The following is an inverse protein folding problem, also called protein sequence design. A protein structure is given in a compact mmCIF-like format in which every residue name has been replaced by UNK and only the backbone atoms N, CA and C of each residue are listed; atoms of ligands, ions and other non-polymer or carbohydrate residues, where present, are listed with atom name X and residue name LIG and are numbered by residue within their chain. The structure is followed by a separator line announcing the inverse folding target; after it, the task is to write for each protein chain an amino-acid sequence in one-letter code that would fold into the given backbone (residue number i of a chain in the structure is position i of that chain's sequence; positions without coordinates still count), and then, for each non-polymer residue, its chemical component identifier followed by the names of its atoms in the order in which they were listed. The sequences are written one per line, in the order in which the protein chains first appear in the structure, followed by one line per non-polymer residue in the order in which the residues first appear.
data_IF_887138978073
#
_entry.id   IF_887138978073
#
_cell.length_a   1.000
_cell.length_b   1.000
_cell.length_c   1.000
_cell.angle_alpha   90.00
_cell.angle_beta   90.00
_cell.angle_gamma   90.00
#
_symmetry.space_group_name_H-M   'P 1'
#
loop_
_entity.id
_entity.type
_entity.pdbx_description
1 polymer ?
#
# COMPACT_ATOMS: atom_id res chain seq x y z
N UNK A 1 25.61 12.41 -7.31
CA UNK A 1 24.80 11.18 -5.98
C UNK A 1 25.35 10.27 -4.82
N UNK A 2 24.94 11.13 -3.74
CA UNK A 2 26.18 10.90 -2.59
C UNK A 2 25.55 9.06 -2.30
N UNK A 3 26.51 7.88 -2.51
CA UNK A 3 26.50 6.77 -2.03
C UNK A 3 26.47 6.29 -0.73
N UNK A 4 26.64 7.43 0.39
CA UNK A 4 26.63 7.08 1.71
C UNK A 4 24.76 7.68 1.54
N UNK A 5 24.24 8.66 1.61
CA UNK A 5 22.91 9.45 1.41
C UNK A 5 21.62 8.03 0.80
N UNK A 6 22.49 7.48 0.26
CA UNK A 6 21.72 6.40 -0.73
C UNK A 6 21.20 5.36 -0.04
N UNK A 7 22.63 4.77 0.60
CA UNK A 7 22.72 3.42 1.40
C UNK A 7 21.93 3.99 2.45
N UNK A 8 22.04 4.62 3.61
CA UNK A 8 21.17 5.41 5.09
C UNK A 8 19.67 5.43 4.28
N UNK A 9 19.08 6.14 3.29
CA UNK A 9 17.56 6.23 2.53
C UNK A 9 17.29 4.55 2.69
N UNK A 10 17.88 3.35 1.64
CA UNK A 10 17.75 2.44 1.95
C UNK A 10 17.68 1.94 3.05
N UNK A 11 18.68 1.49 4.19
CA UNK A 11 18.34 1.24 5.32
C UNK A 11 16.88 1.75 6.32
N UNK A 12 16.94 2.98 6.38
CA UNK A 12 15.83 3.76 7.23
C UNK A 12 14.66 3.51 6.56
N UNK A 13 14.26 3.74 5.25
CA UNK A 13 13.30 3.33 4.41
C UNK A 13 12.47 1.94 4.52
N UNK A 14 13.11 0.53 4.97
CA UNK A 14 13.43 -0.79 5.07
C UNK A 14 12.62 -0.69 6.21
N UNK A 15 13.30 -0.04 7.35
CA UNK A 15 13.03 -0.21 8.91
C UNK A 15 11.23 0.32 8.65
N UNK A 16 11.37 1.76 8.28
CA UNK A 16 9.83 2.46 8.43
C UNK A 16 8.88 1.28 7.62
N UNK A 17 9.01 0.75 6.38
CA UNK A 17 8.13 0.12 5.72
C UNK A 17 7.77 -1.20 6.96
N UNK A 18 8.76 -1.91 7.09
CA UNK A 18 8.97 -3.32 8.01
C UNK A 18 7.58 -2.75 9.30
N UNK A 19 7.94 -1.68 9.78
CA UNK A 19 7.64 -0.87 11.22
C UNK A 19 5.50 -0.66 10.61
N UNK A 20 5.37 -0.23 9.51
CA UNK A 20 4.09 0.11 9.33
C UNK A 20 3.26 -1.00 8.55
N UNK A 21 3.88 -2.10 8.01
CA UNK A 21 3.47 -3.42 8.04
C UNK A 21 3.32 -4.06 8.62
N UNK A 22 4.22 -4.44 10.14
CA UNK A 22 3.87 -4.77 11.33
C UNK A 22 2.64 -4.04 11.95
N UNK A 23 2.32 -2.95 12.10
CA UNK A 23 0.73 -2.12 12.58
C UNK A 23 0.07 -2.70 11.78
N UNK A 24 0.09 -2.54 10.89
CA UNK A 24 -1.26 -2.81 9.69
C UNK A 24 -1.91 -4.59 10.35
N UNK A 25 -0.53 -5.10 9.96
CA UNK A 25 -1.01 -7.00 10.77
C UNK A 25 -1.42 -6.68 11.91
N UNK A 26 -1.02 -6.02 12.79
CA UNK A 26 -1.54 -6.00 14.57
C UNK A 26 -3.07 -5.38 14.39
N UNK A 27 -3.45 -4.29 13.46
CA UNK A 27 -4.75 -3.62 13.18
C UNK A 27 -6.00 -5.19 12.53
N UNK A 28 -5.44 -5.89 11.75
CA UNK A 28 -5.62 -6.70 11.35
C UNK A 28 -6.38 -8.16 11.74
N UNK A 29 -5.46 -8.48 13.59
CA UNK A 29 -5.47 -9.11 14.19
C UNK A 29 -4.23 -10.33 14.21
N UNK A 30 -3.34 -9.66 13.55
CA UNK A 30 -2.12 -10.63 13.08
C UNK A 30 -0.71 -10.15 13.93
N UNK A 31 -0.45 -10.80 15.07
CA UNK A 31 1.29 -10.67 15.36
C UNK A 31 2.21 -11.66 15.97
N UNK A 32 3.32 -11.86 15.75
CA UNK A 32 4.77 -12.40 15.41
C UNK A 32 4.23 -13.86 16.53
N UNK A 33 3.17 -13.58 17.02
CA UNK A 33 2.99 -15.05 18.20
C UNK A 33 1.95 -15.51 17.55
N UNK A 34 0.77 -14.54 17.09
CA UNK A 34 -0.56 -15.20 17.38
C UNK A 34 -1.48 -14.48 16.05
N UNK A 35 -2.54 -15.46 15.25
CA UNK A 35 -3.65 -14.99 14.42
C UNK A 35 -4.66 -14.94 15.46
N UNK A 36 -5.43 -13.65 15.85
CA UNK A 36 -6.63 -13.44 16.46
C UNK A 36 -7.82 -14.16 15.84
N UNK A 37 -8.72 -14.78 16.46
CA UNK A 37 -9.98 -15.26 16.14
C UNK A 37 -10.97 -13.55 15.85
N UNK A 38 -12.18 -14.07 15.27
CA UNK A 38 -12.94 -12.91 15.00
C UNK A 38 -13.75 -12.56 16.57
N UNK A 39 -13.78 -11.53 16.47
CA UNK A 39 -14.58 -10.95 17.42
C UNK A 39 -16.05 -11.41 17.32
N UNK A 40 -16.59 -11.40 18.41
CA UNK A 40 -18.54 -11.87 18.66
C UNK A 40 -19.33 -10.73 18.05
N UNK A 41 -19.14 -9.31 18.05
CA UNK A 41 -19.57 -8.41 17.43
C UNK A 41 -19.36 -8.52 15.91
N UNK A 42 -18.46 -9.33 15.19
CA UNK A 42 -18.42 -9.24 13.62
C UNK A 42 -19.61 -9.94 12.80
N UNK A 43 -20.08 -9.36 11.71
CA UNK A 43 -21.04 -10.00 10.88
C UNK A 43 -20.66 -10.77 9.81
N UNK A 44 -21.34 -11.00 8.78
CA UNK A 44 -20.88 -11.70 7.58
C UNK A 44 -20.57 -10.44 6.49
N UNK A 45 -20.57 -8.95 6.54
CA UNK A 45 -19.90 -8.05 6.16
C UNK A 45 -18.32 -7.51 6.87
N UNK A 46 -18.85 -7.21 7.63
CA UNK A 46 -18.16 -6.42 8.51
C UNK A 46 -17.41 -7.23 9.65
N UNK A 47 -16.00 -7.63 9.98
CA UNK A 47 -15.18 -8.28 10.45
C UNK A 47 -14.38 -7.84 11.40
N UNK A 48 -13.93 -7.97 12.74
CA UNK A 48 -13.47 -7.20 13.71
C UNK A 48 -12.55 -8.10 14.93
N UNK A 49 -11.00 -7.90 14.74
CA UNK A 49 -10.51 -8.53 15.30
C UNK A 49 -9.67 -8.56 16.23
N UNK A 50 -9.46 -6.51 17.03
CA UNK A 50 -8.61 -6.35 17.67
C UNK A 50 -9.72 -5.59 18.79
N UNK A 51 -10.44 -4.84 18.05
CA UNK A 51 -11.13 -3.90 18.76
C UNK A 51 -11.98 -3.89 17.49
N UNK A 52 -13.29 -2.46 17.61
CA UNK A 52 -14.66 -2.68 17.37
C UNK A 52 -14.54 -1.20 16.47
N UNK A 53 -13.06 -0.52 16.84
CA UNK A 53 -12.69 0.54 16.11
C UNK A 53 -11.86 0.15 14.31
N UNK A 54 -11.53 -1.01 14.31
CA UNK A 54 -11.18 -1.05 12.72
C UNK A 54 -11.90 -2.38 12.32
N UNK A 55 -12.78 -1.55 11.69
CA UNK A 55 -13.70 -3.13 10.76
C UNK A 55 -12.80 -3.27 9.31
N UNK A 56 -13.03 -4.25 8.89
CA UNK A 56 -12.68 -4.87 8.16
C UNK A 56 -13.78 -5.31 7.12
N UNK A 57 -13.71 -4.43 5.80
CA UNK A 57 -14.91 -4.87 4.85
C UNK A 57 -14.84 -5.33 3.81
N UNK A 58 -15.45 -5.41 2.45
CA UNK A 58 -15.82 -5.78 1.64
C UNK A 58 -14.44 -6.73 1.11
N UNK A 59 -13.47 -6.38 0.16
CA UNK A 59 -12.53 -6.98 -0.38
C UNK A 59 -11.75 -7.75 0.79
N UNK A 60 -11.56 -6.32 1.80
CA UNK A 60 -10.45 -6.87 2.22
C UNK A 60 -10.53 -8.14 3.21
N UNK A 61 -12.02 -8.32 3.22
CA UNK A 61 -12.08 -9.90 4.47
C UNK A 61 -11.46 -10.89 3.38
N UNK A 62 -11.65 -10.77 2.10
CA UNK A 62 -11.34 -12.13 1.20
C UNK A 62 -9.63 -11.88 1.50
N UNK A 63 -8.83 -10.86 1.30
CA UNK A 63 -7.66 -10.41 1.56
C UNK A 63 -7.07 -10.95 2.36
N UNK A 64 -7.75 -10.47 3.70
CA UNK A 64 -7.12 -11.18 5.00
C UNK A 64 -7.27 -12.65 4.60
N UNK A 65 -8.48 -13.47 4.92
CA UNK A 65 -8.20 -14.62 4.48
C UNK A 65 -7.40 -15.21 3.66
N UNK A 66 -6.80 -14.67 2.50
CA UNK A 66 -5.22 -14.96 1.54
C UNK A 66 -4.09 -14.73 2.57
N UNK A 67 -4.27 -13.79 2.61
CA UNK A 67 -2.56 -13.66 4.19
C UNK A 67 -3.00 -14.46 5.17
N UNK A 68 -3.84 -15.19 5.84
CA UNK A 68 -3.68 -16.22 6.89
C UNK A 68 -3.48 -17.35 6.31
N UNK A 69 -4.17 -17.73 5.51
CA UNK A 69 -3.40 -19.01 4.82
C UNK A 69 -2.07 -19.12 4.22
N UNK A 70 -1.94 -18.19 3.81
CA UNK A 70 -0.11 -17.80 3.08
C UNK A 70 0.63 -18.05 4.18
N UNK A 71 0.60 -17.27 5.50
CA UNK A 71 1.15 -17.52 6.79
C UNK A 71 1.18 -19.06 7.20
N UNK A 72 0.13 -19.66 7.55
CA UNK A 72 -0.14 -21.28 7.73
C UNK A 72 0.34 -21.92 6.32
N UNK A 73 0.66 -21.68 5.22
CA UNK A 73 1.43 -22.42 4.23
C UNK A 73 2.94 -22.30 4.41
N UNK A 74 3.50 -21.43 4.95
CA UNK A 74 4.83 -20.95 5.44
C UNK A 74 5.34 -21.49 6.69
N UNK A 75 4.40 -21.43 7.48
CA UNK A 75 4.48 -22.10 9.21
C UNK A 75 5.17 -23.55 8.51
N UNK A 76 4.06 -23.94 7.79
CA UNK A 76 4.54 -25.46 7.43
C UNK A 76 6.33 -26.13 7.35
N UNK A 77 6.77 -25.10 6.73
CA UNK A 77 8.23 -25.32 6.14
C UNK A 77 9.26 -24.89 7.28
N UNK A 78 8.85 -23.80 8.27
CA UNK A 78 9.62 -23.23 9.15
C UNK A 78 8.99 -23.86 10.64
N UNK A 79 8.53 -22.11 10.98
CA UNK A 79 7.96 -22.00 12.27
C UNK A 79 6.93 -20.61 12.16
N UNK A 80 5.96 -20.17 12.74
CA UNK A 80 5.00 -19.18 12.51
C UNK A 80 5.73 -17.90 13.06
N UNK A 81 6.98 -17.59 14.07
CA UNK A 81 7.45 -16.73 14.15
C UNK A 81 8.66 -16.33 12.53
N UNK A 82 9.20 -17.30 12.29
CA UNK A 82 9.55 -17.34 10.96
C UNK A 82 8.86 -16.44 9.81
N UNK A 83 8.14 -17.34 9.58
CA UNK A 83 7.14 -17.14 8.48
C UNK A 83 6.14 -15.82 8.47
N UNK A 84 5.68 -15.37 9.94
CA UNK A 84 5.48 -13.78 9.77
C UNK A 84 6.30 -13.06 9.09
N UNK A 85 7.96 -12.99 9.71
CA UNK A 85 8.54 -12.08 9.55
C UNK A 85 9.26 -12.38 8.17
N UNK A 86 9.66 -13.47 8.29
CA UNK A 86 9.81 -13.46 6.08
C UNK A 86 8.76 -12.86 5.14
N UNK A 87 7.69 -13.10 5.69
CA UNK A 87 6.51 -12.35 5.21
C UNK A 87 6.47 -10.52 4.91
N UNK A 88 6.76 -10.19 6.24
CA UNK A 88 6.73 -8.66 6.17
C UNK A 88 7.81 -8.16 5.89
N UNK A 89 9.22 -8.72 5.98
CA UNK A 89 10.13 -8.73 4.99
C UNK A 89 9.99 -8.49 3.39
N UNK A 90 9.52 -9.57 2.78
CA UNK A 90 9.04 -9.62 1.45
C UNK A 90 7.87 -8.16 0.89
N UNK A 91 7.13 -8.10 1.46
CA UNK A 91 6.06 -7.04 1.56
C UNK A 91 7.09 -6.27 1.61
N UNK A 92 7.82 -5.93 2.35
CA UNK A 92 8.61 -4.14 2.71
C UNK A 92 9.33 -4.07 1.45
N UNK A 93 10.28 -5.48 1.10
CA UNK A 93 10.73 -5.39 -0.15
C UNK A 93 10.50 -5.18 -1.47
N UNK A 94 9.19 -5.77 -1.34
CA UNK A 94 8.58 -5.44 -2.78
C UNK A 94 7.66 -3.60 -2.71
N UNK A 95 7.39 -3.47 -1.72
CA UNK A 95 7.02 -1.82 -1.85
C UNK A 95 7.86 -0.75 -1.83
N UNK A 96 9.24 -1.10 -1.20
CA UNK A 96 10.12 -0.19 -1.30
C UNK A 96 11.02 -0.25 -2.97
N UNK A 97 10.81 -1.59 -3.28
CA UNK A 97 11.36 -1.34 -4.87
C UNK A 97 10.11 -0.62 -5.75
N UNK A 98 8.92 -0.71 -5.69
CA UNK A 98 7.73 -0.05 -6.74
C UNK A 98 8.14 1.53 -5.82
N UNK A 99 8.28 1.98 -4.54
CA UNK A 99 8.61 3.31 -4.67
C UNK A 99 9.35 3.95 -5.21
N UNK A 100 10.77 3.36 -4.95
CA UNK A 100 11.67 3.54 -5.87
C UNK A 100 11.66 3.49 -7.76
N UNK A 101 11.18 2.83 -8.36
CA UNK A 101 10.93 2.54 -9.27
C UNK A 101 9.75 4.10 -10.00
N UNK A 102 8.74 4.23 -8.99
CA UNK A 102 7.79 4.99 -9.36
C UNK A 102 8.72 6.58 -9.03
N UNK A 103 9.59 7.10 -8.32
CA UNK A 103 10.11 7.88 -7.79
C UNK A 103 11.20 8.15 -9.47
N UNK A 104 11.97 7.41 -10.02
CA UNK A 104 12.82 7.26 -10.68
C UNK A 104 12.00 7.65 -11.92
N UNK A 105 11.22 6.85 -12.61
CA UNK A 105 10.08 7.61 -13.71
C UNK A 105 9.90 8.62 -13.78
N UNK A 106 9.11 9.00 -11.46
CA UNK A 106 8.44 10.50 -12.52
C UNK A 106 9.30 11.36 -12.58
N UNK A 107 10.56 11.22 -11.63
CA UNK A 107 11.55 13.08 -11.63
C UNK A 107 12.18 12.49 -13.36
N UNK A 108 12.04 11.59 -14.07
CA UNK A 108 12.42 11.48 -15.36
C UNK A 108 11.69 11.60 -16.38
N UNK A 109 10.30 11.61 -16.46
CA UNK A 109 9.16 11.83 -16.95
C UNK A 109 8.85 10.98 -18.04
N UNK A 110 9.13 9.55 -17.29
CA UNK A 110 8.98 8.23 -18.08
C UNK A 110 7.63 7.63 -17.17
N UNK A 111 6.76 8.14 -16.66
CA UNK A 111 5.46 8.04 -16.40
C UNK A 111 4.64 7.99 -17.78
N UNK A 112 3.91 7.08 -18.02
CA UNK A 112 3.02 7.14 -18.87
C UNK A 112 2.21 8.28 -19.20
N UNK A 113 1.61 8.64 -18.23
CA UNK A 113 0.46 9.63 -17.71
C UNK A 113 1.02 10.50 -17.37
N UNK A 114 2.67 10.93 -17.20
CA UNK A 114 3.54 12.13 -16.95
C UNK A 114 2.59 13.11 -15.51
N UNK A 115 2.05 12.19 -15.21
CA UNK A 115 1.04 12.70 -13.84
C UNK A 115 2.07 12.35 -12.47
N UNK A 116 2.60 13.39 -11.82
CA UNK A 116 3.65 12.47 -10.32
C UNK A 116 2.46 12.05 -9.30
N UNK A 117 3.18 10.80 -8.99
CA UNK A 117 2.45 9.83 -8.36
C UNK A 117 3.04 10.22 -6.56
N UNK A 118 3.88 10.87 -6.46
CA UNK A 118 4.83 10.80 -5.48
C UNK A 118 4.40 12.09 -4.76
N UNK A 119 4.67 13.07 -5.75
CA UNK A 119 5.21 14.77 -5.57
C UNK A 119 4.06 15.37 -6.24
N UNK A 120 3.78 16.44 -6.08
CA UNK A 120 3.41 17.84 -7.02
C UNK A 120 4.79 18.28 -7.77
N UNK A 121 4.23 18.60 -8.92
CA UNK A 121 4.68 19.62 -10.09
C UNK A 121 4.69 21.13 -9.60
N UNK A 122 3.83 21.43 -9.10
CA UNK A 122 3.50 23.10 -8.21
C UNK A 122 3.71 23.00 -7.16
N UNK A 123 4.56 22.24 -6.11
CA UNK A 123 5.31 21.88 -5.00
C UNK A 123 4.08 22.15 -3.78
N UNK A 124 3.31 21.77 -4.37
CA UNK A 124 1.64 21.26 -3.03
C UNK A 124 1.94 20.08 -2.03
N UNK A 125 1.16 20.06 -1.18
CA UNK A 125 1.37 18.55 -0.32
C UNK A 125 1.21 17.47 -0.81
N UNK A 126 -0.08 17.43 -1.66
CA UNK A 126 -0.38 16.38 -2.21
C UNK A 126 -0.16 16.30 -3.71
N UNK A 127 0.41 14.67 -3.70
CA UNK A 127 0.74 14.50 -5.38
C UNK A 127 -0.06 14.78 -6.08
N UNK A 128 0.18 14.78 -7.80
CA UNK A 128 -0.94 15.48 -8.46
C UNK A 128 -1.70 14.41 -9.37
N UNK A 129 -1.36 13.44 -8.77
CA UNK A 129 -2.45 12.03 -8.91
C UNK A 129 -3.33 12.28 -8.64
N UNK A 130 -3.66 13.03 -6.82
CA UNK A 130 -5.00 13.14 -5.78
C UNK A 130 -5.86 14.00 -6.32
N UNK A 131 -5.41 14.89 -7.62
CA UNK A 131 -5.96 16.34 -8.09
C UNK A 131 -6.85 15.61 -9.28
N UNK A 132 -6.83 14.44 -9.80
CA UNK A 132 -7.28 14.31 -11.38
C UNK A 132 -8.65 13.28 -11.04
N UNK A 133 -9.30 13.65 -12.25
CA UNK A 133 -10.77 13.26 -12.46
C UNK A 133 -10.22 11.54 -12.68
N UNK A 134 -11.29 10.89 -12.75
CA UNK A 134 -11.54 9.47 -12.79
C UNK A 134 -11.20 9.10 -14.17
N UNK A 135 -11.92 10.20 -15.35
CA UNK A 135 -12.00 10.20 -16.76
C UNK A 135 -10.27 10.30 -17.16
N UNK A 136 -9.80 11.60 -16.36
CA UNK A 136 -8.20 11.39 -16.60
C UNK A 136 -7.66 10.67 -16.44
N UNK A 137 -7.60 9.80 -15.47
CA UNK A 137 -7.03 8.26 -14.81
C UNK A 137 -7.47 7.01 -15.79
N UNK A 138 -8.33 6.92 -16.31
CA UNK A 138 -8.98 5.67 -16.74
C UNK A 138 -8.26 5.10 -18.13
N UNK A 139 -7.50 6.29 -18.92
CA UNK A 139 -6.41 5.94 -19.80
C UNK A 139 -5.38 5.19 -19.06
N UNK A 140 -4.57 4.89 -18.96
CA UNK A 140 -3.47 4.97 -17.72
C UNK A 140 -3.68 3.68 -17.03
N UNK A 141 -4.19 4.06 -16.34
CA UNK A 141 -4.76 3.11 -14.93
C UNK A 141 -5.98 1.67 -15.10
N UNK A 142 -6.38 1.98 -16.18
CA UNK A 142 -7.37 0.98 -15.94
C UNK A 142 -8.76 1.34 -15.22
N UNK A 143 -10.07 0.95 -15.97
CA UNK A 143 -11.22 1.41 -15.37
C UNK A 143 -10.93 1.42 -13.39
N UNK A 144 -12.04 2.08 -12.79
CA UNK A 144 -12.46 1.78 -11.88
C UNK A 144 -13.61 1.11 -11.15
N UNK A 145 -13.62 0.20 -10.41
CA UNK A 145 -14.60 0.04 -10.13
C UNK A 145 -15.31 0.04 -8.93
N UNK A 146 -16.88 -0.36 -8.91
CA UNK A 146 -17.85 0.55 -7.91
C UNK A 146 -17.19 1.07 -6.27
N UNK A 147 -16.52 -0.04 -5.77
CA UNK A 147 -15.33 0.37 -4.83
C UNK A 147 -14.58 1.48 -4.92
N UNK A 148 -13.60 1.63 -5.66
CA UNK A 148 -12.52 2.35 -6.14
C UNK A 148 -13.45 3.70 -6.12
N UNK A 149 -14.36 4.10 -6.86
CA UNK A 149 -15.48 4.83 -7.62
C UNK A 149 -16.26 5.47 -5.90
N UNK A 150 -16.91 4.86 -5.37
CA UNK A 150 -16.83 5.57 -4.14
C UNK A 150 -15.89 6.00 -3.24
N UNK A 151 -14.92 5.36 -3.15
CA UNK A 151 -13.46 5.90 -2.68
C UNK A 151 -13.60 6.91 -3.08
N UNK A 152 -13.24 7.26 -4.53
CA UNK A 152 -13.01 8.35 -5.24
C UNK A 152 -13.98 9.85 -4.67
N UNK A 153 -15.55 9.49 -4.59
CA UNK A 153 -16.62 10.41 -4.26
C UNK A 153 -16.82 10.85 -2.96
N UNK A 154 -15.99 10.20 -2.25
CA UNK A 154 -16.47 9.98 -0.52
C UNK A 154 -15.10 10.96 -0.25
N UNK A 155 -14.06 10.87 -0.26
CA UNK A 155 -12.58 11.37 0.07
C UNK A 155 -12.92 13.10 -1.11
N UNK A 156 -13.93 13.12 -1.90
CA UNK A 156 -13.73 14.54 -2.64
C UNK A 156 -15.06 15.40 -1.92
N UNK A 157 -16.12 14.56 -1.08
CA UNK A 157 -17.27 15.55 -0.27
C UNK A 157 -16.47 15.35 1.37
N UNK A 158 -15.73 14.93 1.12
CA UNK A 158 -15.73 14.38 2.99
C UNK A 158 -14.16 15.73 3.09
N UNK A 159 -12.82 15.45 2.82
CA UNK A 159 -12.18 16.24 2.53
C UNK A 159 -10.57 15.66 3.51
N UNK A 160 -11.67 14.66 4.26
CA UNK A 160 -11.08 14.10 5.89
C UNK A 160 -9.72 13.15 5.67
N UNK A 161 -8.77 13.25 6.57
CA UNK A 161 -7.25 12.85 5.91
C UNK A 161 -7.46 11.44 6.01
N UNK A 162 -8.48 10.56 6.83
CA UNK A 162 -8.20 9.27 6.52
C UNK A 162 -9.15 8.91 5.04
N UNK A 163 -9.86 9.98 4.71
CA UNK A 163 -10.70 9.54 3.50
C UNK A 163 -9.75 9.74 2.30
N UNK A 164 -8.78 10.76 2.11
CA UNK A 164 -7.80 11.05 1.15
C UNK A 164 -7.07 10.25 1.68
N UNK A 165 -6.03 9.48 2.42
CA UNK A 165 -5.33 8.56 2.76
C UNK A 165 -5.88 7.28 1.92
N UNK A 166 -6.94 7.28 2.22
CA UNK A 166 -7.78 5.76 1.60
C UNK A 166 -7.36 5.68 0.06
N UNK A 167 -7.90 7.32 -0.50
CA UNK A 167 -7.98 7.90 -2.05
C UNK A 167 -6.41 7.09 -2.85
N UNK A 168 -5.59 7.91 -1.54
CA UNK A 168 -4.17 8.24 -2.35
C UNK A 168 -3.77 6.49 -2.58
N UNK A 169 -4.06 5.81 -1.16
CA UNK A 169 -3.26 4.47 -1.23
C UNK A 169 -3.85 3.56 -2.31
N UNK A 170 -5.40 3.76 -2.61
CA UNK A 170 -6.26 2.88 -4.09
C UNK A 170 -5.50 3.76 -5.50
N UNK A 171 -5.18 4.74 -5.78
CA UNK A 171 -4.63 5.23 -7.15
C UNK A 171 -3.32 5.34 -6.89
N UNK A 172 -2.45 4.95 -6.00
CA UNK A 172 -1.09 4.65 -5.78
C UNK A 172 -0.49 3.15 -6.15
N UNK A 173 -1.50 1.98 -5.57
CA UNK A 173 -1.66 0.70 -5.86
C UNK A 173 -2.50 0.46 -7.11
N UNK A 174 -3.27 1.38 -7.30
CA UNK A 174 -3.50 1.00 -8.88
C UNK A 174 -2.72 1.80 -10.31
N UNK A 175 -1.91 2.83 -10.19
CA UNK A 175 -0.70 2.80 -10.47
C UNK A 175 0.74 2.12 -10.81
N UNK A 176 0.67 1.31 -9.67
CA UNK A 176 1.87 0.62 -9.68
C UNK A 176 1.38 -1.06 -10.44
N UNK A 177 0.31 -1.16 -10.46
CA UNK A 177 -0.12 -2.67 -10.70
C UNK A 177 -0.39 -1.79 -12.57
N UNK A 178 -0.57 -0.93 -12.68
CA UNK A 178 -1.02 -0.59 -14.47
C UNK A 178 0.45 -0.38 -14.72
N UNK A 179 1.83 0.02 -14.46
CA UNK A 179 2.84 0.04 -14.30
C UNK A 179 3.44 -1.48 -14.75
N UNK A 180 2.87 -2.69 -14.58
CA UNK A 180 3.38 -4.27 -15.02
C UNK A 180 3.25 -4.56 -16.35
N UNK A 181 2.47 -3.98 -17.05
CA UNK A 181 2.46 -4.11 -18.61
C UNK A 181 3.54 -3.58 -19.08
N UNK A 182 4.05 -2.53 -18.76
CA UNK A 182 5.56 -1.62 -18.78
C UNK A 182 7.20 -2.63 -18.74
N UNK A 183 6.30 -2.84 -17.35
CA UNK A 183 7.55 -3.20 -16.70
C UNK A 183 7.65 -4.56 -16.08
N UNK A 184 7.29 -5.69 -16.13
CA UNK A 184 6.84 -6.89 -15.73
C UNK A 184 7.62 -7.72 -14.16
N UNK A 185 9.01 -7.48 -14.76
CA UNK A 185 9.55 -7.69 -13.45
C UNK A 185 10.15 -6.39 -12.43
N UNK A 186 9.59 -5.37 -12.92
CA UNK A 186 9.79 -4.74 -11.58
C UNK A 186 8.35 -4.36 -10.31
N UNK A 187 7.49 -4.41 -11.36
CA UNK A 187 5.68 -4.12 -10.73
C UNK A 187 5.33 -5.58 -11.55
N UNK A 188 5.74 -6.55 -10.54
CA UNK A 188 4.84 -7.67 -10.59
C UNK A 188 3.37 -7.58 -9.89
N UNK A 189 2.22 -8.41 -10.47
CA UNK A 189 1.51 -7.92 -10.12
C UNK A 189 1.03 -8.57 -8.76
N UNK A 190 0.77 -7.23 -7.42
CA UNK A 190 0.65 -7.91 -6.18
C UNK A 190 -0.46 -8.88 -5.42
N UNK A 191 0.33 -9.69 -4.87
CA UNK A 191 -0.63 -10.36 -3.90
C UNK A 191 -1.79 -10.08 -3.51
N UNK A 192 -2.58 -10.27 -3.26
CA UNK A 192 -4.05 -9.22 -2.75
C UNK A 192 -3.22 -8.91 -1.08
N UNK A 193 -3.02 -9.91 -0.41
CA UNK A 193 -2.33 -9.50 0.93
C UNK A 193 -1.19 -8.81 0.99
N UNK A 194 -0.68 -8.48 0.09
CA UNK A 194 0.64 -7.30 -0.18
C UNK A 194 -0.01 -6.17 -0.03
N UNK A 195 -1.05 -5.91 -0.98
CA UNK A 195 -1.67 -4.80 -1.11
C UNK A 195 -2.55 -4.29 0.06
N UNK A 196 -3.47 -5.55 0.98
CA UNK A 196 -4.01 -4.86 1.93
C UNK A 196 -2.74 -4.70 3.38
N UNK A 197 -1.50 -4.98 3.24
CA UNK A 197 -0.16 -4.69 4.54
C UNK A 197 0.32 -3.11 4.10
N UNK A 198 -0.14 -2.64 2.88
CA UNK A 198 0.70 -1.31 2.25
C UNK A 198 -0.15 -0.17 2.81
N UNK A 199 0.06 0.73 3.39
CA UNK A 199 -0.66 1.93 3.85
C UNK A 199 0.47 2.84 3.43
N UNK A 200 0.43 3.49 1.92
CA UNK A 200 1.43 4.60 1.56
C UNK A 200 0.51 6.11 2.46
N UNK A 201 1.39 6.53 3.08
CA UNK A 201 0.91 8.11 3.20
C UNK A 201 2.10 8.88 2.99
N UNK A 202 1.58 10.40 1.86
CA UNK A 202 2.46 11.12 1.39
C UNK A 202 2.62 12.48 2.76
N UNK A 203 2.22 12.47 3.77
CA UNK A 203 2.44 13.41 4.38
C UNK A 203 3.60 13.60 5.49
N UNK A 204 4.16 11.80 5.56
CA UNK A 204 5.22 11.31 6.23
C UNK A 204 5.79 10.54 5.97
N UNK A 205 6.82 9.67 6.86
CA UNK A 205 7.31 8.39 6.49
C UNK A 205 8.39 8.34 5.60
N UNK A 206 7.68 7.58 4.51
CA UNK A 206 9.16 6.37 3.24
C UNK A 206 8.65 7.52 1.98
N UNK A 207 7.89 7.80 1.88
CA UNK A 207 7.66 9.06 0.21
C UNK A 207 7.49 10.59 0.60
N UNK A 208 7.47 10.68 2.02
CA UNK A 208 8.18 12.15 2.10
C UNK A 208 9.86 12.44 2.10
N UNK A 209 10.06 11.27 2.61
CA UNK A 209 11.68 11.20 2.72
C UNK A 209 12.73 11.12 1.05
N UNK A 210 11.50 10.29 0.39
CA UNK A 210 12.38 9.96 -0.88
C UNK A 210 11.53 11.16 -1.86
N UNK A 211 10.98 12.00 -2.02
CA UNK A 211 10.86 13.06 -2.07
C UNK A 211 11.83 14.10 -1.85
N UNK A 212 12.45 13.93 -0.78
CA UNK A 212 13.29 15.40 -0.41
C UNK A 212 14.93 14.61 -0.73
N UNK A 213 15.29 13.88 -1.13
CA UNK A 213 16.21 13.17 -1.66
C UNK A 213 16.97 13.98 -2.83
#
# INVERSE_FOLDING_TARGET
MDKTAIKNFAIESRRKLIAAIKLQMKVLGITEEQISDKLETSTSEIEYYVDDRNPITGSNIVKRQKLVVELHEREKATDYETAYNELVEEVAYTWFNRLIAIRFMEVNGYLPSRIRVLSSSSGRNEPDIMLRSEADLVPYLGAFSNEEQAIMVHASETEATVDMDAKYRMLFIKQANALNANLPHLFEKTNDYAELLFTPNYHDGVIEHLIHM
#
